data_IF_928825337033
#
_entry.id   IF_928825337033
#
_cell.length_a   1.000
_cell.length_b   1.000
_cell.length_c   1.000
_cell.angle_alpha   90.00
_cell.angle_beta   90.00
_cell.angle_gamma   90.00
#
_symmetry.space_group_name_H-M   'P 1'
#
loop_
_entity.id
_entity.type
_entity.pdbx_description
1 polymer ?
#
# COMPACT_ATOMS: atom_id res chain seq x y z
N UNK A 1 56.69 20.73 33.29
CA UNK A 1 56.13 20.19 34.42
C UNK A 1 54.87 20.57 35.17
N UNK A 2 53.25 19.48 35.37
CA UNK A 2 53.37 17.85 35.11
C UNK A 2 51.71 17.92 35.45
N UNK A 3 51.06 17.20 34.25
CA UNK A 3 50.51 16.15 34.38
C UNK A 3 49.34 15.72 35.46
N UNK A 4 48.38 15.04 34.74
CA UNK A 4 47.12 14.35 35.69
C UNK A 4 45.84 14.35 35.80
N UNK A 5 45.15 12.94 35.60
CA UNK A 5 44.03 13.24 34.83
C UNK A 5 42.84 12.72 35.88
N UNK A 6 41.59 12.81 35.31
CA UNK A 6 40.60 11.42 36.24
C UNK A 6 39.79 11.71 35.89
N UNK A 7 39.37 10.20 35.39
CA UNK A 7 37.97 9.45 34.52
C UNK A 7 36.60 9.93 35.80
N UNK A 8 35.64 9.28 35.30
CA UNK A 8 34.37 9.18 36.10
C UNK A 8 33.27 10.00 35.28
N UNK A 9 32.17 9.24 34.71
CA UNK A 9 32.10 7.73 35.07
C UNK A 9 30.24 7.77 35.42
N UNK A 10 29.05 7.11 34.31
CA UNK A 10 27.69 6.22 34.59
C UNK A 10 26.75 7.72 34.86
N UNK A 11 26.16 7.40 35.02
CA UNK A 11 24.93 6.11 34.60
C UNK A 11 23.71 6.84 34.35
N UNK A 12 22.77 5.67 33.74
CA UNK A 12 21.30 5.65 33.98
C UNK A 12 19.98 6.08 33.93
N UNK A 13 19.28 5.07 32.34
CA UNK A 13 18.38 4.84 32.04
C UNK A 13 18.02 4.20 30.77
N UNK A 14 17.65 2.90 31.02
CA UNK A 14 16.58 2.66 32.02
C UNK A 14 15.91 2.51 31.64
N UNK A 15 15.52 1.44 30.60
CA UNK A 15 14.23 1.04 30.38
C UNK A 15 14.13 -1.00 30.41
N UNK A 16 14.17 -1.17 31.72
CA UNK A 16 13.88 -2.56 32.29
C UNK A 16 12.25 -2.70 32.20
N UNK A 17 12.20 -4.20 31.43
CA UNK A 17 10.42 -4.39 31.65
C UNK A 17 9.72 -5.40 30.83
N UNK A 18 9.94 -5.98 30.41
CA UNK A 18 9.32 -7.22 29.47
C UNK A 18 9.68 -7.83 28.56
N UNK A 19 10.76 -9.21 28.79
CA UNK A 19 11.16 -10.24 28.19
C UNK A 19 9.75 -10.67 27.19
N UNK A 20 9.31 -10.17 26.26
CA UNK A 20 8.42 -10.58 25.46
C UNK A 20 9.42 -10.74 23.93
N UNK A 21 8.96 -11.42 23.20
CA UNK A 21 9.36 -11.10 22.14
C UNK A 21 9.67 -10.11 21.12
N UNK A 22 10.32 -9.33 20.51
CA UNK A 22 10.06 -8.06 20.24
C UNK A 22 9.17 -8.10 19.18
N UNK A 23 8.12 -7.03 18.80
CA UNK A 23 6.78 -6.57 18.57
C UNK A 23 7.00 -6.81 17.07
N UNK A 24 6.57 -7.47 15.84
CA UNK A 24 7.14 -7.37 14.21
C UNK A 24 6.19 -6.55 13.81
N UNK A 25 6.84 -5.01 13.34
CA UNK A 25 6.86 -3.72 13.33
C UNK A 25 7.49 -3.46 11.81
N UNK A 26 6.99 -2.14 11.38
CA UNK A 26 7.72 -2.01 9.99
C UNK A 26 9.17 -1.44 10.39
N UNK A 27 10.69 -1.85 9.52
CA UNK A 27 11.73 -1.49 10.37
C UNK A 27 12.74 -1.92 8.58
N UNK A 28 11.93 -1.75 8.08
CA UNK A 28 12.53 -1.27 6.40
C UNK A 28 13.42 -0.23 5.86
N UNK A 29 14.29 0.47 6.41
CA UNK A 29 15.03 1.57 6.43
C UNK A 29 15.96 1.51 6.97
N UNK A 30 17.11 2.40 6.98
CA UNK A 30 18.68 2.93 7.01
C UNK A 30 18.38 3.68 8.33
N UNK A 31 18.05 2.98 9.67
CA UNK A 31 17.64 4.42 10.75
C UNK A 31 17.58 4.06 11.93
N UNK A 32 17.56 4.40 12.95
CA UNK A 32 17.06 4.44 14.33
C UNK A 32 15.58 3.32 14.24
N UNK A 33 15.58 2.44 15.01
CA UNK A 33 13.88 2.26 15.49
C UNK A 33 13.37 3.25 16.06
N UNK A 34 11.70 3.21 15.38
CA UNK A 34 11.05 3.85 15.85
C UNK A 34 9.85 3.71 16.11
N UNK A 35 8.99 3.76 17.44
CA UNK A 35 7.74 3.20 17.81
C UNK A 35 6.87 3.57 16.85
N UNK A 36 5.55 2.69 17.15
CA UNK A 36 4.28 3.17 16.45
C UNK A 36 2.93 2.93 17.62
N UNK A 37 2.01 4.16 17.65
CA UNK A 37 1.95 5.18 16.56
C UNK A 37 3.05 6.30 16.21
N UNK A 38 3.81 6.27 15.05
CA UNK A 38 4.48 7.70 14.85
C UNK A 38 4.72 8.87 15.10
N UNK A 39 5.26 8.83 16.26
CA UNK A 39 5.70 10.58 17.22
C UNK A 39 6.21 11.27 16.36
N UNK A 40 6.35 12.70 16.60
CA UNK A 40 7.20 13.92 15.50
C UNK A 40 8.64 13.39 16.21
N UNK A 41 9.52 13.12 17.42
CA UNK A 41 10.58 12.62 17.35
C UNK A 41 11.14 11.77 16.43
N UNK A 42 10.43 10.40 16.56
CA UNK A 42 10.51 9.73 15.35
C UNK A 42 10.45 9.90 13.84
N UNK A 43 9.50 11.03 13.78
CA UNK A 43 9.76 11.43 12.07
C UNK A 43 10.66 12.54 11.99
N UNK A 44 10.97 13.38 12.72
CA UNK A 44 12.28 13.89 12.43
C UNK A 44 13.53 13.14 12.35
N UNK A 45 13.74 11.87 13.39
CA UNK A 45 14.61 10.28 13.36
C UNK A 45 15.05 10.00 11.69
N UNK A 46 13.58 10.10 11.13
CA UNK A 46 13.78 9.18 9.69
C UNK A 46 13.72 9.95 8.82
N UNK A 47 13.68 11.60 8.99
CA UNK A 47 14.21 12.50 7.79
C UNK A 47 14.91 12.89 7.20
N UNK A 48 16.02 11.66 8.23
CA UNK A 48 17.56 11.93 7.33
C UNK A 48 18.08 10.82 6.91
N UNK A 49 16.72 9.48 6.57
CA UNK A 49 17.10 8.11 6.57
C UNK A 49 16.55 7.91 4.39
N UNK A 50 16.64 6.55 4.37
CA UNK A 50 15.75 6.31 3.06
C UNK A 50 13.95 5.88 3.61
N UNK A 51 13.55 6.31 4.44
CA UNK A 51 12.36 6.18 5.27
C UNK A 51 11.33 7.09 4.09
N UNK A 52 10.13 6.44 3.01
CA UNK A 52 9.24 7.45 2.34
C UNK A 52 8.82 7.72 3.38
N UNK A 53 8.27 9.25 2.95
CA UNK A 53 7.34 10.49 3.89
C UNK A 53 7.03 9.59 5.00
N UNK A 54 7.38 9.71 5.86
CA UNK A 54 7.45 10.28 7.53
C UNK A 54 6.41 10.70 7.82
N UNK A 55 5.09 10.66 7.43
CA UNK A 55 4.09 11.66 7.37
C UNK A 55 3.30 11.69 8.81
N UNK A 56 3.14 12.78 9.43
CA UNK A 56 2.43 12.06 11.29
C UNK A 56 0.84 12.82 10.96
N UNK A 57 -0.10 12.06 11.62
CA UNK A 57 -1.25 12.70 11.74
C UNK A 57 -1.77 14.06 11.46
N UNK A 58 -0.88 15.06 12.19
CA UNK A 58 -1.64 15.94 12.71
C UNK A 58 -1.12 17.04 11.43
N UNK A 59 -0.62 16.83 10.50
CA UNK A 59 0.13 17.61 9.45
C UNK A 59 -1.28 18.43 8.78
N UNK A 60 -1.15 19.48 8.49
CA UNK A 60 -2.13 20.16 6.62
C UNK A 60 -2.52 19.54 6.20
N UNK A 61 -2.03 19.06 5.93
CA UNK A 61 -2.54 17.96 4.10
C UNK A 61 -3.36 16.63 4.60
N UNK A 62 -3.13 16.16 5.41
CA UNK A 62 -3.69 14.87 6.14
C UNK A 62 -5.64 15.31 6.34
N UNK A 63 -6.35 15.06 5.93
CA UNK A 63 -7.87 14.81 5.83
C UNK A 63 -8.31 14.26 6.57
N UNK A 64 -8.04 12.98 6.72
CA UNK A 64 -8.78 11.71 7.10
C UNK A 64 -7.26 10.92 8.00
N UNK A 65 -7.91 11.15 9.34
CA UNK A 65 -6.99 10.38 10.59
C UNK A 65 -7.32 8.85 10.67
N UNK A 66 -5.60 8.44 10.99
CA UNK A 66 -5.58 6.94 10.77
C UNK A 66 -6.85 6.04 11.35
N UNK A 67 -7.40 6.70 12.69
CA UNK A 67 -8.43 5.51 13.04
C UNK A 67 -10.17 5.56 12.39
N UNK A 68 -10.28 6.21 10.70
CA UNK A 68 -10.92 6.26 10.20
C UNK A 68 -11.19 4.95 9.75
N UNK A 69 -10.06 3.64 9.35
CA UNK A 69 -10.74 3.10 9.31
C UNK A 69 -9.71 1.56 10.58
N UNK A 70 -10.26 0.81 10.43
CA UNK A 70 -9.88 -0.36 11.25
C UNK A 70 -8.25 -0.55 11.63
N UNK A 71 -7.85 -0.53 12.97
CA UNK A 71 -6.29 -0.77 13.13
C UNK A 71 -5.75 -2.37 12.37
N UNK A 72 -4.59 -1.85 11.62
CA UNK A 72 -3.79 -2.83 10.87
C UNK A 72 -3.60 -4.59 12.02
N UNK A 73 -3.58 -5.71 11.53
CA UNK A 73 -3.50 -6.47 12.47
C UNK A 73 -1.87 -7.08 12.45
N UNK A 74 -0.98 -7.15 13.19
CA UNK A 74 0.24 -7.83 13.31
C UNK A 74 0.20 -9.44 13.27
N UNK A 75 1.06 -9.97 13.78
CA UNK A 75 1.40 -11.25 14.20
C UNK A 75 1.52 -12.18 15.83
N UNK A 76 1.79 -10.74 16.38
CA UNK A 76 1.97 -10.47 18.00
C UNK A 76 0.70 -9.96 18.72
N UNK A 77 -0.50 -9.58 17.65
CA UNK A 77 -1.48 -9.42 17.82
C UNK A 77 -2.04 -11.06 19.26
N UNK A 78 -3.10 -10.14 20.02
CA UNK A 78 -3.64 -11.25 21.08
C UNK A 78 -4.37 -12.49 20.50
N UNK A 79 -4.92 -12.16 19.23
CA UNK A 79 -6.06 -13.21 18.51
C UNK A 79 -5.35 -12.77 16.93
N UNK A 80 -4.18 -13.56 16.73
CA UNK A 80 -3.77 -13.28 15.56
C UNK A 80 -3.97 -14.18 14.32
N UNK A 81 -5.01 -15.14 14.32
CA UNK A 81 -5.61 -16.12 13.09
C UNK A 81 -6.16 -15.60 12.50
N UNK A 82 -6.65 -14.46 12.78
CA UNK A 82 -7.21 -13.50 10.89
C UNK A 82 -6.04 -12.86 10.33
N UNK A 83 -4.58 -12.36 11.00
CA UNK A 83 -3.48 -11.99 11.14
C UNK A 83 -3.23 -13.06 9.92
N UNK A 84 -2.96 -14.58 10.78
CA UNK A 84 -2.06 -15.68 9.69
C UNK A 84 -3.12 -16.31 8.86
N UNK A 85 -4.12 -15.86 8.49
CA UNK A 85 -4.62 -16.78 7.57
C UNK A 85 -4.94 -16.46 6.25
N UNK A 86 -4.57 -14.58 6.95
CA UNK A 86 -4.72 -13.40 5.62
C UNK A 86 -3.21 -13.56 4.83
N UNK A 87 -1.84 -13.70 5.82
CA UNK A 87 -0.83 -14.15 5.62
C UNK A 87 -0.58 -15.08 4.72
N UNK A 88 -1.06 -16.67 5.29
CA UNK A 88 -1.17 -17.69 4.36
C UNK A 88 -1.58 -17.37 3.04
N UNK A 89 -2.86 -16.81 2.68
CA UNK A 89 -3.23 -16.50 1.32
C UNK A 89 -2.20 -15.66 0.39
N UNK A 90 -1.51 -14.48 1.32
CA UNK A 90 -0.34 -14.27 0.33
C UNK A 90 0.61 -14.97 0.08
N UNK A 91 1.15 -15.93 0.73
CA UNK A 91 2.16 -16.82 0.65
C UNK A 91 1.62 -17.68 -0.41
N UNK A 92 0.16 -18.16 -0.68
CA UNK A 92 -0.26 -19.12 -1.01
C UNK A 92 -0.32 -18.52 -3.29
N UNK A 93 -0.33 -17.13 -2.75
CA UNK A 93 -0.22 -16.74 -4.14
C UNK A 93 1.28 -16.19 -5.09
N UNK A 94 2.11 -16.40 -3.68
CA UNK A 94 3.73 -16.13 -3.59
C UNK A 94 4.40 -17.77 -4.34
N UNK A 95 3.83 -18.38 -4.36
CA UNK A 95 4.10 -19.79 -4.40
C UNK A 95 3.24 -20.07 -6.00
N UNK A 96 2.14 -19.85 -5.94
CA UNK A 96 1.82 -19.87 -7.42
C UNK A 96 2.36 -19.27 -8.52
N UNK A 97 2.45 -18.17 -7.71
CA UNK A 97 3.30 -17.17 -8.76
C UNK A 97 4.95 -17.50 -9.30
N UNK A 98 5.39 -17.74 -8.48
CA UNK A 98 7.19 -18.45 -8.65
C UNK A 98 6.84 -19.86 -9.97
N UNK A 99 6.03 -20.87 -9.36
CA UNK A 99 6.00 -21.93 -9.97
C UNK A 99 5.48 -21.90 -11.35
N UNK A 100 4.70 -20.62 -11.53
CA UNK A 100 3.46 -20.81 -12.42
C UNK A 100 3.47 -18.85 -13.13
N UNK A 101 4.21 -18.23 -13.17
CA UNK A 101 4.03 -16.78 -13.25
C UNK A 101 3.21 -16.59 -14.53
N UNK A 102 3.28 -16.95 -15.31
CA UNK A 102 1.84 -16.58 -16.44
C UNK A 102 0.46 -17.07 -16.39
N UNK A 103 0.25 -17.84 -14.61
CA UNK A 103 -1.08 -18.13 -14.31
C UNK A 103 -2.49 -16.88 -14.57
N UNK A 104 -3.35 -17.25 -15.53
CA UNK A 104 -3.78 -16.29 -15.66
C UNK A 104 -4.39 -15.27 -14.23
N UNK A 105 -4.87 -14.02 -14.10
CA UNK A 105 -5.46 -13.54 -12.71
C UNK A 105 -6.70 -13.76 -12.65
N UNK A 106 -7.62 -14.03 -13.98
CA UNK A 106 -8.97 -14.21 -14.14
C UNK A 106 -9.76 -15.26 -13.00
N UNK A 107 -9.27 -15.97 -12.76
CA UNK A 107 -9.47 -17.01 -11.36
C UNK A 107 -9.59 -16.32 -10.49
N UNK A 108 -8.71 -15.13 -10.18
CA UNK A 108 -8.45 -14.90 -8.32
C UNK A 108 -9.25 -13.03 -8.57
N UNK A 109 -9.04 -12.53 -9.83
CA UNK A 109 -9.57 -11.28 -10.19
C UNK A 109 -10.87 -11.14 -11.04
N UNK A 110 -11.30 -10.10 -10.83
CA UNK A 110 -12.07 -9.18 -11.90
C UNK A 110 -11.32 -8.55 -12.71
N UNK A 111 -10.71 -8.33 -13.88
CA UNK A 111 -9.73 -7.48 -14.57
C UNK A 111 -11.03 -6.53 -15.32
N UNK A 112 -10.66 -5.14 -15.64
CA UNK A 112 -11.17 -4.37 -16.13
C UNK A 112 -9.92 -4.63 -17.40
N UNK A 113 -11.00 -4.43 -18.86
CA UNK A 113 -10.70 -3.96 -20.26
C UNK A 113 -9.12 -4.02 -20.33
N UNK A 114 -8.75 -2.78 -20.12
CA UNK A 114 -7.52 -2.56 -20.10
C UNK A 114 -6.72 -3.20 -19.85
N UNK A 115 -6.73 -4.59 -18.88
CA UNK A 115 -5.59 -5.21 -17.94
C UNK A 115 -6.61 -6.82 -18.41
N UNK A 116 -6.94 -6.88 -19.89
CA UNK A 116 -7.54 -8.16 -19.89
C UNK A 116 -6.75 -8.96 -20.04
N UNK A 117 -6.60 -10.22 -19.70
CA UNK A 117 -5.69 -11.44 -20.18
C UNK A 117 -3.96 -11.67 -19.57
N UNK A 118 -4.01 -10.38 -18.68
CA UNK A 118 -2.74 -10.23 -17.48
C UNK A 118 -2.23 -11.14 -16.65
N UNK A 119 -1.27 -11.85 -17.01
CA UNK A 119 -0.74 -13.11 -15.36
C UNK A 119 -1.09 -12.52 -14.53
N UNK A 120 -0.53 -13.20 -13.33
CA UNK A 120 -0.09 -13.03 -12.27
C UNK A 120 1.30 -12.00 -12.50
N UNK A 121 2.09 -12.81 -12.69
CA UNK A 121 3.56 -11.16 -13.45
C UNK A 121 3.20 -10.12 -14.10
N UNK A 122 2.05 -10.24 -15.01
CA UNK A 122 1.95 -9.05 -15.94
C UNK A 122 1.15 -8.26 -14.59
N UNK A 123 0.49 -8.93 -13.62
CA UNK A 123 -0.46 -7.81 -13.34
C UNK A 123 0.64 -6.66 -11.90
N UNK A 124 1.56 -8.43 -11.29
CA UNK A 124 2.27 -7.92 -10.54
C UNK A 124 3.50 -6.50 -10.97
N UNK A 125 3.77 -6.84 -12.21
CA UNK A 125 4.80 -5.89 -12.64
C UNK A 125 3.85 -4.18 -13.29
N UNK A 126 2.57 -4.24 -13.99
CA UNK A 126 2.03 -3.33 -14.07
C UNK A 126 1.97 -2.65 -12.87
N UNK A 127 1.91 -2.49 -11.37
CA UNK A 127 1.68 -1.99 -10.17
C UNK A 127 3.00 -1.88 -9.11
N UNK A 128 4.27 -2.35 -10.29
CA UNK A 128 5.98 -2.30 -9.55
C UNK A 128 6.12 -0.69 -9.43
N UNK A 129 5.97 -0.07 -10.75
CA UNK A 129 7.23 1.28 -10.00
C UNK A 129 6.37 2.19 -11.50
N UNK A 130 5.16 2.42 -11.78
CA UNK A 130 4.08 3.09 -12.27
C UNK A 130 4.11 4.40 -11.74
N UNK A 131 3.53 5.69 -13.15
CA UNK A 131 3.66 6.66 -12.17
C UNK A 131 2.37 6.93 -11.46
N UNK A 132 2.51 7.79 -10.52
CA UNK A 132 0.81 7.18 -9.41
C UNK A 132 -0.52 7.09 -10.14
N UNK A 133 -0.70 8.03 -11.29
CA UNK A 133 -2.00 8.30 -12.08
C UNK A 133 -2.24 7.76 -13.07
N UNK A 134 -1.18 6.42 -13.28
CA UNK A 134 -1.12 5.93 -14.92
C UNK A 134 -2.45 5.70 -15.51
N UNK A 135 -2.63 4.14 -14.31
CA UNK A 135 -3.67 3.61 -14.52
C UNK A 135 -5.11 4.13 -14.72
N UNK A 136 -5.48 5.18 -13.93
CA UNK A 136 -6.61 5.83 -13.91
C UNK A 136 -6.23 6.41 -15.26
N UNK A 137 -5.73 7.45 -15.98
CA UNK A 137 -5.56 7.91 -17.36
C UNK A 137 -5.66 7.01 -18.22
N UNK A 138 -5.31 5.28 -18.33
CA UNK A 138 -5.52 4.63 -18.78
C UNK A 138 -6.92 4.10 -19.55
N UNK A 139 -7.58 4.16 -18.32
CA UNK A 139 -8.67 3.84 -18.43
C UNK A 139 -9.87 5.45 -18.46
N UNK A 140 -9.32 6.41 -18.30
CA UNK A 140 -10.18 7.79 -18.72
C UNK A 140 -9.66 7.62 -20.38
N UNK A 141 -8.80 7.58 -21.37
CA UNK A 141 -8.22 7.22 -22.31
C UNK A 141 -9.26 6.38 -23.18
N UNK A 142 -9.34 5.07 -22.00
CA UNK A 142 -9.88 4.45 -23.06
C UNK A 142 -11.20 4.33 -23.05
N UNK A 143 -12.05 4.95 -21.86
CA UNK A 143 -14.01 5.50 -21.94
C UNK A 143 -14.16 6.40 -22.58
N UNK A 144 -13.18 7.63 -23.12
CA UNK A 144 -12.79 8.84 -24.20
C UNK A 144 -13.02 7.99 -25.50
N UNK A 145 -12.11 6.58 -25.92
CA UNK A 145 -11.90 5.97 -27.21
C UNK A 145 -13.31 5.31 -27.26
N UNK A 146 -14.30 4.96 -26.52
CA UNK A 146 -15.72 4.60 -26.74
C UNK A 146 -16.67 5.21 -26.89
N UNK A 147 -15.98 6.53 -26.47
CA UNK A 147 -17.14 7.83 -27.01
C UNK A 147 -17.40 8.00 -24.98
N UNK A 148 -17.37 7.85 -24.67
CA UNK A 148 -17.72 8.65 -22.89
C UNK A 148 -17.87 10.08 -23.54
N UNK A 149 -18.59 11.34 -22.33
CA UNK A 149 -18.91 12.57 -22.99
C UNK A 149 -18.54 12.85 -21.22
N UNK A 150 -18.07 13.92 -20.90
CA UNK A 150 -18.47 14.81 -19.76
C UNK A 150 -19.76 14.76 -19.82
N UNK A 151 -20.16 14.99 -18.21
CA UNK A 151 -22.07 15.17 -17.83
C UNK A 151 -21.83 16.77 -17.79
N UNK A 152 -22.54 17.62 -18.80
CA UNK A 152 -22.98 18.35 -18.89
C UNK A 152 -23.67 19.17 -17.72
N UNK A 153 -24.26 18.48 -17.22
CA UNK A 153 -25.25 18.77 -15.73
C UNK A 153 -23.72 19.06 -14.70
N UNK A 154 -23.21 18.66 -14.64
CA UNK A 154 -21.91 19.22 -13.62
C UNK A 154 -20.71 19.88 -14.35
N UNK A 155 -20.54 19.53 -15.63
CA UNK A 155 -19.59 20.00 -16.23
C UNK A 155 -19.78 21.09 -17.41
N UNK A 156 -20.18 21.99 -17.71
CA UNK A 156 -21.08 22.85 -18.06
C UNK A 156 -19.76 23.11 -19.58
N UNK A 157 -20.50 22.82 -20.98
CA UNK A 157 -19.47 22.44 -21.84
C UNK A 157 -19.47 24.00 -22.59
N UNK A 158 -18.49 24.96 -23.14
CA UNK A 158 -18.00 25.83 -22.88
C UNK A 158 -18.20 25.94 -24.97
N UNK A 159 -18.62 25.34 -25.36
CA UNK A 159 -18.48 25.39 -26.78
C UNK A 159 -18.59 24.06 -27.42
N UNK A 160 -18.79 23.34 -29.03
CA UNK A 160 -18.85 22.21 -29.58
C UNK A 160 -18.04 21.36 -29.60
N UNK A 161 -16.86 21.68 -29.23
CA UNK A 161 -15.45 20.95 -28.75
C UNK A 161 -14.89 21.70 -27.62
N UNK A 162 -15.16 21.14 -26.52
CA UNK A 162 -14.44 21.61 -25.32
C UNK A 162 -13.15 20.77 -25.10
N UNK A 163 -11.84 20.91 -25.51
CA UNK A 163 -10.78 20.22 -25.24
C UNK A 163 -10.59 20.85 -23.54
N UNK A 164 -10.77 22.00 -22.82
CA UNK A 164 -9.97 22.25 -21.49
C UNK A 164 -10.82 21.73 -20.63
N UNK A 165 -12.43 21.49 -21.06
CA UNK A 165 -13.13 20.64 -19.45
C UNK A 165 -13.48 19.68 -20.04
N UNK A 166 -12.55 18.39 -20.97
CA UNK A 166 -12.78 16.93 -21.18
C UNK A 166 -11.32 16.62 -20.90
N UNK A 167 -10.28 16.40 -21.80
CA UNK A 167 -8.84 16.08 -21.61
C UNK A 167 -8.26 16.61 -20.50
N UNK A 168 -8.07 17.82 -20.32
CA UNK A 168 -7.24 18.80 -19.71
C UNK A 168 -7.79 18.59 -18.60
N UNK A 169 -8.92 18.98 -17.83
CA UNK A 169 -9.65 18.64 -16.57
C UNK A 169 -9.37 16.86 -16.03
N UNK A 170 -10.02 16.22 -16.99
CA UNK A 170 -9.22 14.76 -16.92
C UNK A 170 -8.23 14.50 -16.48
N UNK A 171 -7.36 15.24 -16.98
CA UNK A 171 -5.53 14.99 -16.37
C UNK A 171 -5.51 15.58 -15.09
N UNK A 172 -5.79 16.19 -15.17
CA UNK A 172 -5.67 17.53 -13.94
C UNK A 172 -6.45 16.43 -12.70
N UNK A 173 -7.97 16.17 -12.98
CA UNK A 173 -8.39 14.98 -12.26
C UNK A 173 -7.76 13.92 -11.63
N UNK A 174 -7.33 13.24 -12.71
CA UNK A 174 -6.36 12.35 -11.88
C UNK A 174 -5.03 12.54 -11.58
N UNK A 175 -4.49 13.34 -11.59
CA UNK A 175 -3.67 13.96 -10.90
C UNK A 175 -3.84 14.44 -9.40
N UNK A 176 -4.80 15.13 -9.45
CA UNK A 176 -5.10 15.79 -8.37
C UNK A 176 -5.73 14.44 -7.29
N UNK A 177 -6.81 13.41 -7.72
CA UNK A 177 -6.70 12.41 -6.68
C UNK A 177 -5.71 11.82 -6.19
N UNK A 178 -4.95 11.28 -6.96
CA UNK A 178 -3.76 10.88 -6.37
C UNK A 178 -2.70 11.96 -5.31
N UNK A 179 -2.72 13.44 -5.40
CA UNK A 179 -2.33 14.19 -5.09
C UNK A 179 -2.78 14.49 -3.35
N UNK A 180 -4.20 14.21 -3.72
CA UNK A 180 -4.91 14.68 -2.26
C UNK A 180 -5.39 13.71 -1.30
N UNK A 181 -5.21 12.51 -1.60
CA UNK A 181 -5.20 11.25 -1.04
C UNK A 181 -3.74 10.74 0.12
N UNK A 182 -2.77 10.79 -0.56
CA UNK A 182 -1.57 10.66 -0.81
C UNK A 182 -0.96 10.99 0.81
N UNK A 183 -1.20 11.73 1.47
CA UNK A 183 -0.58 12.71 2.83
C UNK A 183 -1.48 11.89 4.32
N UNK A 184 -2.81 11.66 3.80
CA UNK A 184 -3.66 10.73 4.52
C UNK A 184 -3.28 9.92 4.88
N UNK A 185 -2.99 8.61 3.64
CA UNK A 185 -2.37 7.59 3.14
C UNK A 185 -1.37 7.32 3.86
N UNK A 186 -0.20 7.84 3.96
CA UNK A 186 0.96 7.54 4.06
C UNK A 186 0.89 8.33 6.27
N UNK A 187 0.27 8.92 6.20
CA UNK A 187 -0.01 8.98 8.02
C UNK A 187 -0.73 7.77 8.82
N UNK A 188 -1.48 7.31 7.61
CA UNK A 188 -1.61 5.62 8.05
C UNK A 188 -1.02 4.72 8.21
N UNK A 189 0.05 4.64 7.53
CA UNK A 189 0.96 4.08 7.10
C UNK A 189 2.09 4.11 8.68
N UNK A 190 2.40 5.22 8.82
CA UNK A 190 3.32 5.50 10.00
C UNK A 190 2.40 5.69 12.02
N UNK A 191 0.96 5.40 11.67
CA UNK A 191 0.57 5.18 12.39
C UNK A 191 0.13 3.72 12.80
N UNK A 192 0.19 3.28 11.69
CA UNK A 192 -0.17 1.65 12.14
C UNK A 192 1.48 0.73 12.13
N UNK A 193 2.59 1.39 11.52
CA UNK A 193 3.74 0.61 11.18
C UNK A 193 3.55 -0.81 10.75
N UNK A 194 2.60 -1.23 10.46
CA UNK A 194 2.12 -2.98 9.88
C UNK A 194 3.84 -3.05 9.19
N UNK A 195 4.45 -4.29 9.64
CA UNK A 195 5.29 -5.12 8.68
C UNK A 195 4.80 -5.74 7.20
N UNK A 196 5.36 -5.41 6.20
CA UNK A 196 5.26 -5.86 4.90
C UNK A 196 5.37 -7.43 5.22
N UNK A 197 4.37 -8.57 4.47
CA UNK A 197 4.48 -9.24 3.78
C UNK A 197 6.09 -10.14 3.76
N UNK A 198 7.03 -9.47 3.57
CA UNK A 198 8.59 -10.19 3.14
C UNK A 198 9.43 -10.86 4.15
N UNK A 199 9.02 -9.02 5.41
CA UNK A 199 9.21 -8.73 6.72
C UNK A 199 8.96 -10.11 7.54
N UNK A 200 7.36 -10.42 7.33
CA UNK A 200 6.88 -11.73 7.96
C UNK A 200 7.14 -12.77 7.69
N UNK A 201 7.70 -13.37 6.18
CA UNK A 201 8.39 -14.32 5.42
C UNK A 201 9.28 -14.43 6.42
N UNK A 202 9.85 -13.45 5.97
CA UNK A 202 11.92 -13.38 6.36
C UNK A 202 12.11 -14.10 8.05
N UNK A 203 11.29 -13.39 9.00
CA UNK A 203 11.02 -13.67 10.41
C UNK A 203 10.57 -15.24 10.38
N UNK A 204 9.29 -15.61 9.54
CA UNK A 204 9.06 -17.19 9.53
C UNK A 204 10.93 -18.19 9.81
N UNK A 205 10.93 -17.48 8.45
CA UNK A 205 12.11 -18.64 8.20
C UNK A 205 13.12 -18.60 8.73
N UNK A 206 13.68 -17.17 10.01
CA UNK A 206 14.36 -17.24 10.76
C UNK A 206 13.98 -17.84 12.02
N UNK A 207 12.50 -18.64 12.52
CA UNK A 207 12.45 -18.56 13.25
C UNK A 207 12.57 -17.81 14.34
N UNK A 208 11.98 -16.16 14.05
CA UNK A 208 12.64 -15.35 15.06
C UNK A 208 10.77 -15.04 15.91
N UNK A 209 10.08 -15.54 15.15
CA UNK A 209 8.37 -15.32 15.58
C UNK A 209 8.03 -16.59 16.96
N UNK A 210 7.22 -16.21 17.86
CA UNK A 210 7.04 -17.15 18.72
C UNK A 210 5.76 -18.10 18.76
N UNK A 211 4.78 -17.89 17.77
CA UNK A 211 3.98 -18.70 17.39
C UNK A 211 3.40 -18.09 15.90
N UNK A 212 3.74 -19.41 15.25
CA UNK A 212 3.82 -19.20 13.60
C UNK A 212 2.81 -20.95 13.54
N UNK A 213 1.63 -20.57 12.53
CA UNK A 213 0.71 -21.66 12.47
C UNK A 213 1.65 -22.57 11.85
N UNK A 214 1.71 -24.10 11.68
CA UNK A 214 2.78 -24.86 10.93
C UNK A 214 2.64 -25.04 9.52
N UNK A 215 0.95 -24.70 8.79
CA UNK A 215 1.10 -25.11 7.80
C UNK A 215 1.74 -23.83 7.04
N UNK A 216 1.84 -22.42 7.63
CA UNK A 216 2.68 -21.21 7.18
C UNK A 216 3.85 -21.53 7.21
N UNK A 217 4.69 -21.69 7.96
CA UNK A 217 5.63 -22.20 8.15
C UNK A 217 6.47 -23.28 7.14
N UNK A 218 5.38 -24.51 7.02
CA UNK A 218 6.19 -25.03 6.11
C UNK A 218 5.84 -24.21 4.61
N UNK A 219 5.06 -23.76 4.54
CA UNK A 219 4.94 -22.65 2.76
C UNK A 219 5.94 -22.19 2.54
N UNK A 220 6.00 -21.72 3.78
CA UNK A 220 7.54 -20.65 3.64
C UNK A 220 8.87 -21.36 3.71
N UNK A 221 9.17 -22.47 4.21
CA UNK A 221 9.88 -23.32 4.28
C UNK A 221 10.55 -23.49 3.01
N UNK A 222 9.44 -24.00 2.29
CA UNK A 222 9.02 -24.26 0.77
C UNK A 222 9.43 -23.31 -0.39
N UNK A 223 9.70 -22.04 0.06
CA UNK A 223 10.08 -20.94 -0.76
C UNK A 223 11.80 -21.11 -0.67
N UNK A 224 12.58 -21.33 0.22
CA UNK A 224 13.35 -21.42 0.53
C UNK A 224 14.12 -19.90 0.29
N UNK A 225 13.96 -18.93 1.37
CA UNK A 225 14.50 -17.65 0.68
C UNK A 225 15.54 -17.51 1.33
N UNK A 226 16.71 -17.34 0.62
CA UNK A 226 17.65 -16.62 1.12
C UNK A 226 18.13 -14.99 1.30
N UNK A 227 17.32 -13.79 1.09
CA UNK A 227 16.41 -12.83 1.25
C UNK A 227 14.72 -12.21 2.18
N UNK A 228 14.82 -11.47 2.45
CA UNK A 228 14.09 -10.84 2.53
C UNK A 228 13.36 -10.61 1.13
N UNK A 229 13.63 -10.11 0.00
CA UNK A 229 13.11 -9.85 -1.10
C UNK A 229 12.60 -10.92 -2.19
N UNK A 230 13.37 -11.98 -1.77
CA UNK A 230 12.91 -13.20 -2.44
C UNK A 230 11.54 -13.74 -1.81
N UNK A 231 10.90 -13.01 -1.22
CA UNK A 231 9.61 -13.26 -1.23
C UNK A 231 8.62 -12.55 -2.02
N UNK A 232 8.96 -11.51 -2.63
CA UNK A 232 8.28 -10.68 -3.18
C UNK A 232 8.81 -10.68 -4.81
N UNK A 233 7.76 -10.14 -5.97
CA UNK A 233 7.85 -10.09 -7.10
C UNK A 233 9.28 -9.04 -7.70
N UNK A 234 9.86 -7.89 -6.72
CA UNK A 234 10.36 -7.02 -7.25
C UNK A 234 12.15 -7.50 -6.58
N UNK A 235 12.98 -7.27 -7.19
CA UNK A 235 14.31 -7.70 -6.46
C UNK A 235 14.80 -6.55 -5.78
N UNK A 236 14.26 -5.15 -5.27
CA UNK A 236 14.12 -4.96 -4.43
C UNK A 236 13.28 -4.96 -3.26
N UNK A 237 12.62 -5.87 -3.74
CA UNK A 237 11.09 -6.27 -2.51
C UNK A 237 10.39 -4.94 -2.32
N UNK A 238 9.49 -4.80 -1.32
CA UNK A 238 8.66 -3.63 -1.12
C UNK A 238 9.14 -2.02 -0.66
N UNK A 239 8.35 -0.95 -1.23
CA UNK A 239 8.51 0.57 -0.73
C UNK A 239 9.33 0.26 0.54
N UNK A 240 10.04 0.99 1.12
CA UNK A 240 10.95 1.81 2.17
C UNK A 240 9.63 2.72 3.01
N UNK A 241 8.43 2.30 3.64
CA UNK A 241 7.70 2.76 4.15
C UNK A 241 6.68 1.16 4.60
N UNK A 242 5.65 1.74 5.33
CA UNK A 242 4.31 0.49 6.03
C UNK A 242 3.77 0.23 5.32
N UNK A 243 3.27 -1.17 5.34
CA UNK A 243 2.06 -1.73 4.71
C UNK A 243 0.80 -1.24 4.72
N UNK A 244 0.07 -0.87 5.51
CA UNK A 244 -0.89 -0.58 5.84
C UNK A 244 -1.36 0.84 5.88
N UNK A 245 -2.42 1.23 5.34
CA UNK A 245 -2.99 1.00 4.04
C UNK A 245 -2.14 1.31 2.61
N UNK A 246 -2.68 -0.04 1.31
CA UNK A 246 -1.72 0.24 0.65
C UNK A 246 -2.19 1.68 -0.45
N UNK A 247 -0.79 2.49 -0.70
CA UNK A 247 -1.52 3.95 -0.97
C UNK A 247 -1.72 3.80 -2.67
N UNK A 248 -1.37 2.87 -3.49
CA UNK A 248 -1.69 2.05 -4.57
C UNK A 248 -3.46 2.38 -4.61
N UNK A 249 -3.95 1.50 -3.55
CA UNK A 249 -5.55 1.20 -3.51
C UNK A 249 -6.23 2.87 -3.01
N UNK A 250 -5.48 3.73 -2.02
CA UNK A 250 -6.18 5.18 -2.23
C UNK A 250 -6.29 5.40 -3.55
N UNK A 251 -5.07 5.85 -3.47
CA UNK A 251 -4.93 6.45 -5.29
C UNK A 251 -6.18 6.30 -6.20
N UNK A 252 -6.09 5.03 -6.38
CA UNK A 252 -7.39 3.56 -7.33
C UNK A 252 -8.82 4.18 -6.54
N UNK A 253 -9.36 5.67 -7.10
CA UNK A 253 -10.67 5.93 -6.71
C UNK A 253 -11.14 6.24 -7.91
N UNK A 254 -10.59 6.10 -9.05
CA UNK A 254 -11.45 6.64 -10.60
C UNK A 254 -13.11 6.03 -10.61
N UNK A 255 -13.84 4.91 -10.09
CA UNK A 255 -15.07 4.64 -9.58
C UNK A 255 -15.59 5.47 -8.99
N UNK A 256 -15.06 6.82 -7.68
CA UNK A 256 -16.14 7.43 -7.60
C UNK A 256 -16.02 8.55 -8.17
N UNK A 257 -14.84 9.22 -8.58
CA UNK A 257 -15.05 10.83 -9.14
C UNK A 257 -15.25 10.88 -10.65
N UNK A 258 -15.15 9.69 -11.35
CA UNK A 258 -15.66 9.43 -12.92
C UNK A 258 -16.62 9.86 -13.37
N UNK A 259 -17.82 8.34 -12.58
CA UNK A 259 -18.82 8.99 -12.80
C UNK A 259 -19.67 9.93 -12.20
N UNK A 260 -19.06 11.23 -11.59
CA UNK A 260 -19.87 12.44 -10.92
C UNK A 260 -19.01 13.47 -12.15
N UNK A 261 -18.12 13.00 -12.86
CA UNK A 261 -17.97 14.38 -13.83
C UNK A 261 -18.23 13.86 -15.39
N UNK A 262 -18.16 12.69 -15.77
CA UNK A 262 -18.97 11.99 -17.00
C UNK A 262 -19.85 11.25 -16.91
N UNK A 263 -20.73 10.97 -18.05
CA UNK A 263 -22.08 10.79 -18.39
C UNK A 263 -21.42 9.04 -18.97
N UNK A 264 -21.62 8.18 -17.56
CA UNK A 264 -20.63 6.80 -17.73
C UNK A 264 -21.90 5.99 -17.65
N UNK A 265 -22.27 4.84 -18.23
CA UNK A 265 -22.99 3.70 -18.57
C UNK A 265 -22.82 2.26 -17.12
N UNK A 266 -23.62 1.99 -16.65
CA UNK A 266 -23.25 1.17 -15.77
C UNK A 266 -21.95 -0.02 -16.07
N UNK A 267 -21.73 -0.39 -17.10
CA UNK A 267 -20.73 -0.73 -17.62
C UNK A 267 -19.10 0.04 -17.64
N UNK A 268 -19.78 0.45 -17.94
CA UNK A 268 -18.21 1.64 -17.77
C UNK A 268 -17.80 1.95 -16.26
N UNK A 269 -18.93 2.35 -15.45
CA UNK A 269 -18.69 2.64 -14.13
C UNK A 269 -18.06 1.22 -13.07
N UNK A 270 -18.66 0.23 -14.21
CA UNK A 270 -18.11 -1.91 -13.39
C UNK A 270 -16.77 -1.55 -13.87
N UNK A 271 -16.25 -0.96 -15.10
CA UNK A 271 -14.92 -1.03 -15.59
C UNK A 271 -13.79 -0.23 -14.55
N UNK A 272 -14.04 0.88 -13.79
CA UNK A 272 -13.50 1.96 -13.32
C UNK A 272 -13.47 1.19 -12.00
N UNK A 273 -14.73 0.34 -11.23
CA UNK A 273 -14.52 -0.56 -9.64
C UNK A 273 -13.53 -1.49 -10.47
N UNK A 274 -13.90 -2.75 -11.30
CA UNK A 274 -12.70 -3.97 -12.00
C UNK A 274 -11.38 -3.27 -11.42
N UNK A 275 -10.60 -1.94 -12.23
CA UNK A 275 -9.64 -1.43 -12.30
C UNK A 275 -9.22 -0.53 -11.01
N UNK A 276 -9.96 -0.13 -9.95
CA UNK A 276 -9.90 0.16 -8.46
C UNK A 276 -9.42 -0.78 -7.97
N UNK A 277 -9.98 -1.86 -7.96
CA UNK A 277 -9.61 -3.46 -7.05
C UNK A 277 -8.38 -4.17 -8.25
N UNK A 278 -8.29 -4.10 -9.15
CA UNK A 278 -7.44 -4.48 -9.98
C UNK A 278 -5.60 -4.36 -9.40
N UNK A 279 -5.58 -2.83 -9.76
CA UNK A 279 -4.28 -1.80 -8.82
C UNK A 279 -4.01 -2.17 -7.70
N UNK A 280 -4.90 -2.23 -6.79
CA UNK A 280 -5.21 -2.92 -5.61
C UNK A 280 -4.31 -4.22 -5.63
N UNK A 281 -5.26 -5.07 -5.70
CA UNK A 281 -5.08 -7.04 -5.60
C UNK A 281 -3.49 -7.49 -6.50
N UNK A 282 -3.48 -6.48 -7.14
CA UNK A 282 -1.77 -6.95 -7.83
C UNK A 282 -0.94 -6.39 -6.50
N UNK A 283 -0.87 -5.63 -6.41
CA UNK A 283 0.26 -5.16 -4.83
C UNK A 283 0.39 -7.05 -3.98
N UNK A 284 -0.50 -7.27 -3.78
CA UNK A 284 -0.93 -8.63 -3.28
C UNK A 284 -0.21 -9.94 -3.99
N UNK A 285 -0.56 -9.67 -5.04
CA UNK A 285 0.44 -10.87 -6.41
C UNK A 285 1.72 -10.53 -6.07
N UNK A 286 2.20 -9.17 -6.07
CA UNK A 286 3.61 -8.89 -6.46
C UNK A 286 4.11 -9.44 -4.60
N UNK A 287 3.61 -9.46 -3.79
CA UNK A 287 3.44 -9.67 -2.34
C UNK A 287 3.95 -8.69 -1.30
N UNK A 288 3.82 -7.30 -1.58
CA UNK A 288 3.76 -6.08 -1.19
C UNK A 288 2.81 -6.04 -0.04
N UNK A 289 1.65 -6.48 -0.20
CA UNK A 289 0.35 -5.72 0.51
C UNK A 289 -0.50 -6.66 0.87
N UNK A 290 -1.32 -7.11 1.82
CA UNK A 290 -2.09 -7.32 2.30
C UNK A 290 -3.35 -7.03 1.37
N UNK A 291 -4.79 -8.00 1.69
CA UNK A 291 -5.95 -7.56 1.15
C UNK A 291 -6.83 -6.58 2.01
N UNK A 292 -6.32 -6.25 3.22
CA UNK A 292 -6.61 -5.88 4.25
C UNK A 292 -6.26 -4.44 4.24
N UNK A 293 -4.86 -4.00 3.84
CA UNK A 293 -3.95 -3.36 3.07
C UNK A 293 -5.13 -2.94 1.61
N UNK A 294 -5.36 -3.20 1.08
CA UNK A 294 -6.02 -2.55 0.00
C UNK A 294 -7.26 -2.18 -0.42
N UNK A 295 -8.09 -3.12 0.87
CA UNK A 295 -9.75 -2.70 1.26
C UNK A 295 -9.59 -1.41 1.77
N UNK A 296 -8.52 -1.03 3.01
CA UNK A 296 -8.16 0.46 3.58
C UNK A 296 -8.12 1.26 3.27
N UNK A 297 -7.39 1.28 1.93
CA UNK A 297 -6.58 1.78 1.01
C UNK A 297 -7.48 2.64 0.25
N UNK A 298 -8.51 1.50 -0.59
CA UNK A 298 -9.53 2.06 -1.14
C UNK A 298 -11.09 2.82 -0.27
N UNK A 299 -10.63 2.37 1.24
CA UNK A 299 -11.52 2.94 2.00
C UNK A 299 -11.55 5.08 1.97
N UNK A 300 -10.16 4.52 2.57
CA UNK A 300 -9.30 6.41 2.52
C UNK A 300 -9.52 6.82 1.14
N UNK A 301 -9.02 6.35 0.50
CA UNK A 301 -9.06 7.11 -0.73
C UNK A 301 -10.25 7.49 -1.64
N UNK A 302 -11.72 7.03 -1.13
CA UNK A 302 -13.13 7.32 -1.27
C UNK A 302 -12.88 8.33 -0.48
N UNK A 303 -13.21 8.53 1.16
CA UNK A 303 -13.53 9.47 2.32
C UNK A 303 -12.80 10.36 1.93
N UNK A 304 -11.45 10.68 1.68
CA UNK A 304 -10.65 11.71 1.54
C UNK A 304 -11.40 12.38 0.06
N UNK A 305 -11.37 11.95 -0.93
CA UNK A 305 -11.78 12.45 -2.31
C UNK A 305 -13.42 12.84 -2.29
N UNK A 306 -14.48 12.55 -1.26
CA UNK A 306 -15.32 12.94 -0.57
C UNK A 306 -15.39 14.75 0.23
N UNK A 307 -14.58 14.13 0.94
CA UNK A 307 -14.36 15.78 1.66
C UNK A 307 -13.24 16.77 0.80
N UNK A 308 -12.67 16.82 0.27
CA UNK A 308 -12.04 17.86 -0.80
C UNK A 308 -12.60 17.91 -1.82
#
# INVERSE_FOLDING_TARGET
GGNGGGNGGGNGGGNGGGGGPPLLRFHKYDGPMVDYPLERDGAEDLASTDAESPVLPGEPLVSVAPGFVASASHPDDADPDAFWAEFEAVVDFQLLRKDAPTSPSAPYLSLPVIMSGYSLADGAEAVHSEFPNLWPSELVKHLLGQGARMDGAIVPQRSRTDFVNTQVLLARMTGWAVSVVSPSAFACKWANGRARPEEVAWAVAQGELGSVPASVAAKVAEMALTAPTDFTAYPEGSPRHPSYPAMHSAASTASLWLPVVMALSDAQVAEARRLDWAVSRFRTFAGVHYDSDNRAGLAIGQEVMVRE
#
